data_IF_039733101075
#
_entry.id   IF_039733101075
#
_cell.length_a   1.000
_cell.length_b   1.000
_cell.length_c   1.000
_cell.angle_alpha   90.00
_cell.angle_beta   90.00
_cell.angle_gamma   90.00
#
_symmetry.space_group_name_H-M   'P 1'
#
loop_
_entity.id
_entity.type
_entity.pdbx_description
1 polymer ?
#
# COMPACT_ATOMS: atom_id res chain seq x y z
N UNK A 1 -6.00 18.10 9.15
CA UNK A 1 -6.27 17.41 7.86
C UNK A 1 -5.00 18.00 7.38
N UNK A 2 -4.30 16.94 6.93
CA UNK A 2 -2.83 16.83 6.24
C UNK A 2 -3.06 17.31 4.78
N UNK A 3 -2.91 18.41 4.40
CA UNK A 3 -2.52 18.92 2.90
C UNK A 3 -1.68 18.32 1.94
N UNK A 4 -1.96 18.43 0.80
CA UNK A 4 -0.89 17.50 -0.29
C UNK A 4 -0.16 18.79 -1.20
N UNK A 5 1.14 18.78 -1.12
CA UNK A 5 1.98 19.88 -1.56
C UNK A 5 2.00 20.09 -3.05
N UNK A 6 1.81 19.22 -3.84
CA UNK A 6 2.30 19.08 -4.92
C UNK A 6 1.17 17.79 -5.97
N UNK A 7 1.26 17.60 -6.71
CA UNK A 7 0.83 17.31 -8.10
C UNK A 7 -0.94 17.90 -8.03
N UNK A 8 -1.78 17.18 -7.69
CA UNK A 8 -3.39 17.94 -7.98
C UNK A 8 -3.67 18.50 -6.30
N UNK A 9 -3.20 18.65 -5.48
CA UNK A 9 -3.15 18.85 -4.55
C UNK A 9 -4.39 18.39 -3.30
N UNK A 10 -4.60 19.43 -2.61
CA UNK A 10 -6.31 18.89 -1.66
C UNK A 10 -5.65 18.46 -0.49
N UNK A 11 -6.11 17.54 0.05
CA UNK A 11 -5.84 16.69 1.55
C UNK A 11 -5.50 15.26 1.10
N UNK A 12 -5.07 14.33 2.26
CA UNK A 12 -4.78 13.23 1.83
C UNK A 12 -5.67 12.17 1.94
N UNK A 13 -6.96 13.00 2.71
CA UNK A 13 -8.51 12.02 2.30
C UNK A 13 -9.08 11.96 1.44
N UNK A 14 -8.39 12.76 0.04
CA UNK A 14 -9.02 12.63 -1.60
C UNK A 14 -7.98 11.47 -2.13
N UNK A 15 -7.50 11.00 -1.88
CA UNK A 15 -6.34 10.21 -2.06
C UNK A 15 -6.71 8.68 -2.41
N UNK A 16 -6.28 7.59 -3.01
CA UNK A 16 -6.68 6.46 -2.64
C UNK A 16 -4.54 5.92 -1.99
N UNK A 17 -4.44 5.14 -1.28
CA UNK A 17 -3.63 4.84 -0.47
C UNK A 17 -3.00 3.51 -1.17
N UNK A 18 -1.48 3.42 -0.94
CA UNK A 18 -0.94 1.88 -1.79
C UNK A 18 -0.04 2.29 -0.85
N UNK A 19 0.37 1.35 0.26
CA UNK A 19 1.87 0.78 0.33
C UNK A 19 2.80 0.15 -0.70
N UNK A 20 4.17 0.28 -0.37
CA UNK A 20 5.16 0.38 -1.17
C UNK A 20 5.63 -1.64 -0.37
N UNK A 21 4.76 -1.84 0.72
CA UNK A 21 5.74 -3.10 1.23
C UNK A 21 4.20 -4.04 2.19
N UNK A 22 4.36 -5.27 1.70
CA UNK A 22 2.92 -5.83 2.47
C UNK A 22 3.73 -5.82 4.22
N UNK A 23 2.59 -6.18 4.89
CA UNK A 23 2.59 -6.53 6.35
C UNK A 23 3.00 -5.23 7.21
N UNK A 24 1.69 -4.21 6.90
CA UNK A 24 1.42 -2.81 7.50
C UNK A 24 1.49 -2.50 8.73
N UNK A 25 1.59 -1.53 9.59
CA UNK A 25 1.21 -2.00 11.24
C UNK A 25 -0.26 -2.13 11.07
N UNK A 26 -1.43 -1.54 10.01
CA UNK A 26 -2.69 -2.05 10.36
C UNK A 26 -2.58 -2.98 9.98
N UNK A 27 -2.43 -3.81 9.40
CA UNK A 27 -2.74 -5.58 9.41
C UNK A 27 -1.80 -6.05 10.55
N UNK A 28 -0.97 -5.58 10.96
CA UNK A 28 -0.55 -6.22 12.42
C UNK A 28 -1.73 -6.15 13.74
N UNK A 29 -1.79 -4.62 13.96
CA UNK A 29 -3.08 -4.40 14.69
C UNK A 29 -4.54 -5.43 14.21
N UNK A 30 -4.74 -5.43 12.79
CA UNK A 30 -5.80 -6.80 12.43
C UNK A 30 -5.52 -8.10 13.11
N UNK A 31 -3.97 -8.36 12.65
CA UNK A 31 -3.68 -9.81 12.99
C UNK A 31 -3.87 -10.08 14.84
N UNK A 32 -3.24 -8.87 15.83
CA UNK A 32 -3.54 -8.73 17.06
C UNK A 32 -5.13 -8.90 17.40
N UNK A 33 -5.72 -8.58 16.57
CA UNK A 33 -7.19 -8.34 17.05
C UNK A 33 -7.14 -7.04 17.73
N UNK A 34 -6.70 -6.30 17.97
CA UNK A 34 -6.74 -4.69 18.84
C UNK A 34 -7.03 -3.76 17.98
N UNK A 35 -8.15 -3.35 17.10
CA UNK A 35 -9.21 -3.00 16.31
C UNK A 35 -10.34 -2.93 16.98
N UNK A 36 -10.89 -1.97 17.47
CA UNK A 36 -12.36 -2.12 18.32
C UNK A 36 -13.34 -2.28 17.04
N UNK A 37 -13.57 -1.98 16.45
CA UNK A 37 -14.01 -1.60 15.13
C UNK A 37 -14.07 -2.93 13.98
N UNK A 38 -13.21 -3.86 14.22
CA UNK A 38 -12.99 -5.10 13.02
C UNK A 38 -12.19 -6.14 14.06
N UNK A 39 -12.47 -7.36 13.39
CA UNK A 39 -13.05 -8.81 14.55
C UNK A 39 -12.46 -9.51 13.85
N UNK A 40 -12.22 -9.12 12.14
CA UNK A 40 -12.37 -10.57 11.30
C UNK A 40 -10.52 -10.96 11.32
N UNK A 41 -9.87 -10.25 11.98
CA UNK A 41 -8.69 -10.89 12.01
C UNK A 41 -7.78 -10.16 10.33
N UNK A 42 -6.56 -10.73 10.25
CA UNK A 42 -6.17 -10.59 8.85
C UNK A 42 -6.48 -11.45 8.06
N UNK A 43 -7.23 -12.85 7.96
CA UNK A 43 -7.71 -13.49 7.18
C UNK A 43 -8.14 -13.03 6.12
N UNK A 44 -9.25 -12.26 5.92
CA UNK A 44 -10.25 -11.92 4.94
C UNK A 44 -9.16 -10.70 3.86
N UNK A 45 -8.62 -10.31 4.55
CA UNK A 45 -7.86 -9.08 4.39
C UNK A 45 -6.89 -9.16 2.66
N UNK A 46 -7.48 -8.75 1.92
CA UNK A 46 -6.92 -8.70 0.35
C UNK A 46 -5.76 -7.86 0.12
N UNK A 47 -4.58 -8.09 -0.55
CA UNK A 47 -3.90 -7.13 -1.23
C UNK A 47 -4.63 -7.07 -2.48
N UNK A 48 -4.54 -6.07 -3.28
CA UNK A 48 -5.19 -5.20 -4.57
C UNK A 48 -3.79 -4.81 -4.78
N UNK A 49 -2.95 -4.91 -5.92
CA UNK A 49 -1.39 -4.72 -6.62
C UNK A 49 -1.68 -4.61 -7.74
N UNK A 50 -1.29 -3.13 -7.86
CA UNK A 50 -0.65 -2.20 -9.08
C UNK A 50 0.61 -1.89 -9.17
N UNK A 51 1.01 -1.26 -10.40
CA UNK A 51 2.78 -1.15 -10.19
C UNK A 51 2.38 0.80 -10.43
N UNK A 52 3.22 1.04 -10.14
CA UNK A 52 3.08 3.27 -10.06
C UNK A 52 3.31 3.28 -11.83
N UNK A 53 4.09 2.70 -12.38
CA UNK A 53 4.18 3.15 -13.85
C UNK A 53 3.01 3.01 -14.66
N UNK A 54 1.96 1.77 -14.45
CA UNK A 54 0.80 1.71 -14.41
C UNK A 54 -0.41 2.27 -14.54
N UNK A 55 0.14 3.37 -13.05
CA UNK A 55 -0.78 4.70 -12.40
C UNK A 55 -0.29 5.79 -13.73
N UNK A 56 1.08 5.72 -13.88
CA UNK A 56 1.29 7.04 -15.08
C UNK A 56 1.43 7.22 -16.30
N UNK A 57 1.14 5.65 -16.64
CA UNK A 57 0.89 5.44 -18.14
C UNK A 57 -0.70 5.56 -18.43
N UNK A 58 -1.33 5.57 -17.53
CA UNK A 58 -3.00 5.84 -17.63
C UNK A 58 -2.69 7.27 -17.33
N UNK A 59 -2.16 8.21 -17.10
CA UNK A 59 -2.30 9.51 -17.28
C UNK A 59 -3.24 9.96 -15.50
N UNK A 60 -3.42 8.94 -14.72
CA UNK A 60 -3.54 9.31 -13.25
C UNK A 60 -2.65 10.41 -12.43
N UNK A 61 -3.10 11.07 -11.85
CA UNK A 61 -2.16 11.98 -10.91
C UNK A 61 -2.11 11.35 -9.34
N UNK A 62 -1.13 11.20 -9.27
CA UNK A 62 -0.59 10.42 -7.74
C UNK A 62 0.49 11.33 -7.05
N UNK A 63 1.05 11.10 -6.17
CA UNK A 63 1.73 11.78 -5.09
C UNK A 63 2.38 10.23 -4.25
N UNK A 64 3.63 10.28 -4.19
CA UNK A 64 4.62 9.47 -3.59
C UNK A 64 5.21 10.28 -2.43
N UNK A 65 5.28 9.74 -1.32
CA UNK A 65 5.30 9.98 0.23
C UNK A 65 6.76 8.98 0.78
N UNK A 66 8.07 9.74 1.44
CA UNK A 66 9.27 8.72 1.25
C UNK A 66 8.73 8.38 3.07
N UNK A 67 8.04 8.27 3.78
CA UNK A 67 7.41 8.08 4.68
C UNK A 67 5.67 7.92 5.60
N UNK A 68 5.72 7.73 6.42
CA UNK A 68 4.12 8.11 6.60
C UNK A 68 3.92 9.44 6.50
N UNK A 69 2.53 10.00 5.35
CA UNK A 69 2.23 11.04 5.11
C UNK A 69 1.32 12.04 5.97
N UNK A 70 1.12 11.55 7.04
CA UNK A 70 1.01 12.38 8.10
C UNK A 70 2.13 13.09 8.97
N UNK A 71 3.26 13.04 8.81
CA UNK A 71 4.33 12.88 10.11
C UNK A 71 4.97 14.17 9.13
N UNK A 72 5.47 14.81 9.92
CA UNK A 72 5.79 16.83 9.79
C UNK A 72 7.44 16.92 9.15
N UNK A 73 8.19 15.40 9.08
CA UNK A 73 9.05 15.23 8.16
C UNK A 73 9.05 14.39 7.06
N UNK A 74 7.81 14.47 5.93
CA UNK A 74 7.27 13.31 5.34
C UNK A 74 7.74 14.10 3.73
N UNK A 75 8.64 13.83 3.05
CA UNK A 75 8.61 14.69 1.51
C UNK A 75 7.31 14.01 0.70
N UNK A 76 6.97 14.82 -0.01
CA UNK A 76 5.80 14.43 -1.07
C UNK A 76 6.66 14.84 -2.80
N UNK A 77 6.18 13.67 -3.17
CA UNK A 77 6.75 13.70 -4.71
C UNK A 77 5.69 13.33 -6.26
N UNK A 78 5.50 13.80 -7.27
CA UNK A 78 5.00 13.68 -8.28
C UNK A 78 5.45 13.01 -8.98
N UNK A 79 6.54 12.97 -9.51
CA UNK A 79 7.20 12.67 -11.01
C UNK A 79 7.65 11.05 -10.31
N UNK A 80 7.72 10.21 -11.45
CA UNK A 80 7.68 8.68 -11.59
C UNK A 80 9.09 8.06 -11.18
N UNK A 81 9.90 8.89 -11.22
CA UNK A 81 11.75 9.03 -11.55
C UNK A 81 12.14 8.94 -10.04
N UNK A 82 11.41 9.69 -9.34
CA UNK A 82 11.87 9.96 -7.80
C UNK A 82 11.51 8.44 -7.22
N UNK A 83 10.51 7.81 -7.82
CA UNK A 83 10.96 6.52 -6.73
C UNK A 83 11.89 5.64 -7.16
N UNK A 84 12.78 5.69 -8.17
CA UNK A 84 14.07 5.26 -8.50
C UNK A 84 15.20 6.54 -8.07
N UNK A 85 15.07 7.53 -7.21
CA UNK A 85 15.95 8.66 -6.71
C UNK A 85 16.82 7.77 -5.52
N UNK A 86 18.00 7.87 -5.38
CA UNK A 86 18.12 7.19 -4.24
C UNK A 86 17.80 7.92 -2.92
N UNK A 87 17.90 6.69 -1.70
CA UNK A 87 17.37 7.29 -0.73
C UNK A 87 16.20 7.72 -0.80
N UNK A 88 15.23 8.04 -1.84
CA UNK A 88 13.75 8.54 -1.35
C UNK A 88 12.75 7.59 -0.87
N UNK A 89 12.76 6.25 -1.41
CA UNK A 89 12.13 5.11 -0.98
C UNK A 89 13.21 4.35 -0.34
N UNK A 90 13.14 3.89 0.68
CA UNK A 90 14.39 2.71 1.31
C UNK A 90 13.79 1.30 1.43
N UNK A 91 14.04 0.82 -0.18
CA UNK A 91 13.56 -0.67 -0.79
C UNK A 91 14.02 -1.61 0.23
N UNK A 92 15.38 -1.21 0.93
CA UNK A 92 16.08 -2.56 1.92
C UNK A 92 14.73 -2.57 3.17
N UNK A 93 14.37 -1.51 3.65
CA UNK A 93 13.18 -1.36 4.36
C UNK A 93 11.81 -2.18 3.94
N UNK A 94 11.74 -2.14 2.77
CA UNK A 94 10.15 -2.09 1.94
C UNK A 94 10.58 -3.84 1.75
N UNK A 95 11.73 -4.11 1.74
CA UNK A 95 11.43 -5.72 1.41
C UNK A 95 11.46 -6.58 3.16
N UNK A 96 12.47 -5.69 4.35
CA UNK A 96 12.60 -6.18 5.32
C UNK A 96 11.09 -6.49 5.86
N UNK A 97 11.38 -7.55 6.50
CA UNK A 97 10.17 -8.37 7.72
C UNK A 97 10.11 -7.80 9.11
N UNK A 98 11.15 -7.36 9.15
CA UNK A 98 11.01 -6.43 10.87
C UNK A 98 11.74 -5.24 10.38
N UNK A 99 10.94 -4.15 10.82
CA UNK A 99 11.24 -2.91 10.38
C UNK A 99 11.18 -1.83 11.82
N UNK A 100 11.52 -2.44 12.89
CA UNK A 100 11.24 -1.29 13.91
C UNK A 100 12.70 -0.87 13.94
N UNK A 101 12.18 0.92 14.57
CA UNK A 101 13.50 1.23 15.16
C UNK A 101 14.95 0.43 15.83
N UNK A 102 15.97 1.17 15.32
CA UNK A 102 17.30 0.84 16.36
C UNK A 102 18.00 1.80 16.67
N UNK A 103 18.74 1.69 17.46
CA UNK A 103 19.62 3.02 18.16
C UNK A 103 20.49 3.02 16.97
N UNK A 104 21.17 2.95 15.69
CA UNK A 104 21.55 3.42 14.79
C UNK A 104 20.48 4.16 13.66
N UNK A 105 19.35 3.68 14.05
CA UNK A 105 18.50 3.76 12.85
C UNK A 105 16.98 4.33 13.55
N UNK A 106 16.54 5.27 13.88
CA UNK A 106 15.53 5.50 14.36
C UNK A 106 14.19 5.68 13.60
N UNK A 107 14.29 5.93 12.26
CA UNK A 107 13.50 5.93 11.19
C UNK A 107 12.93 5.33 10.77
N UNK A 108 12.80 4.04 11.07
CA UNK A 108 12.68 2.88 10.13
C UNK A 108 11.50 2.69 9.89
N UNK A 109 10.35 2.71 11.47
CA UNK A 109 9.00 2.59 11.25
C UNK A 109 8.11 3.77 10.13
N UNK A 110 8.85 5.50 9.88
CA UNK A 110 8.49 6.26 9.65
C UNK A 110 8.35 5.57 7.77
N UNK A 111 9.97 5.11 7.37
CA UNK A 111 9.74 5.07 5.66
C UNK A 111 9.43 3.76 5.50
N UNK A 112 9.25 3.11 6.38
CA UNK A 112 8.32 1.72 6.28
C UNK A 112 6.74 1.84 5.61
N UNK A 113 6.24 3.39 6.13
CA UNK A 113 4.87 3.77 6.18
C UNK A 113 4.82 4.69 4.65
N UNK A 114 6.11 4.54 4.03
CA UNK A 114 6.13 5.16 2.57
C UNK A 114 4.87 4.88 1.46
N UNK A 115 4.16 5.99 1.13
CA UNK A 115 3.09 5.58 0.34
C UNK A 115 2.86 6.18 -0.98
N UNK A 116 1.92 5.10 -1.43
CA UNK A 116 1.67 6.21 -3.18
C UNK A 116 0.08 5.81 -3.27
N UNK A 117 0.19 7.46 -3.26
CA UNK A 117 -1.17 8.14 -3.72
C UNK A 117 -2.03 8.36 -4.68
N UNK A 118 -3.15 8.28 -5.02
CA UNK A 118 -3.82 8.07 -6.12
C UNK A 118 -4.91 8.91 -6.05
N UNK A 119 -4.85 10.15 -6.36
CA UNK A 119 -5.88 11.32 -6.08
C UNK A 119 -7.09 10.77 -7.02
N UNK A 120 -8.57 10.93 -5.90
CA UNK A 120 -9.91 10.69 -6.02
C UNK A 120 -10.16 9.26 -6.18
N UNK A 121 -9.44 8.58 -7.08
CA UNK A 121 -9.85 7.26 -7.66
C UNK A 121 -9.25 6.35 -8.16
N UNK A 122 -8.81 5.30 -8.25
CA UNK A 122 -8.16 3.99 -8.68
C UNK A 122 -9.21 2.87 -9.29
N UNK A 123 -9.28 3.32 -10.69
CA UNK A 123 -9.14 2.07 -11.58
C UNK A 123 -9.26 0.37 -11.60
N UNK A 124 -10.25 0.04 -11.19
CA UNK A 124 -9.70 -1.12 -11.61
C UNK A 124 -8.85 -2.67 -12.20
N UNK A 125 -9.20 -1.80 -13.98
CA UNK A 125 -7.99 -2.03 -14.92
C UNK A 125 -6.78 -2.03 -14.68
N UNK A 126 -6.62 -0.99 -13.37
CA UNK A 126 -4.90 -1.02 -12.98
C UNK A 126 -4.62 -1.98 -12.30
N UNK A 127 -5.54 -2.75 -11.75
CA UNK A 127 -5.19 -3.27 -10.73
C UNK A 127 -4.59 -4.65 -11.33
N UNK A 128 -3.91 -5.26 -11.13
CA UNK A 128 -2.90 -6.78 -11.59
C UNK A 128 -2.85 -7.27 -11.02
N UNK A 129 -2.89 -7.96 -9.71
CA UNK A 129 -3.12 -9.15 -9.21
C UNK A 129 -4.14 -9.02 -7.57
N UNK A 130 -4.50 -9.82 -7.33
CA UNK A 130 -5.03 -10.18 -5.92
C UNK A 130 -3.97 -11.02 -4.91
N UNK A 131 -3.41 -10.58 -4.00
CA UNK A 131 -2.69 -11.23 -3.15
C UNK A 131 -3.58 -12.03 -1.74
N UNK A 132 -4.13 -13.01 -1.49
CA UNK A 132 -4.58 -13.90 -0.44
C UNK A 132 -3.53 -14.20 0.68
N UNK A 133 -3.84 -14.43 1.88
CA UNK A 133 -3.22 -15.20 2.89
C UNK A 133 -3.14 -17.26 2.33
N UNK A 134 -4.38 -18.12 1.92
CA UNK A 134 -4.27 -19.02 1.50
C UNK A 134 -5.42 -19.17 -0.01
N UNK A 135 -5.29 -20.61 -0.06
CA UNK A 135 -5.99 -21.45 -0.62
C UNK A 135 -7.63 -21.46 -0.56
N UNK A 136 -8.21 -21.27 0.41
CA UNK A 136 -9.67 -20.78 0.83
C UNK A 136 -10.18 -19.79 1.04
N UNK A 137 -9.24 -18.72 1.08
CA UNK A 137 -9.42 -17.11 0.74
C UNK A 137 -9.78 -16.63 -0.76
N UNK A 138 -8.56 -17.46 -1.38
CA UNK A 138 -8.50 -17.72 -2.98
C UNK A 138 -9.58 -18.19 -3.67
N UNK A 139 -10.47 -19.38 -3.20
CA UNK A 139 -11.68 -19.67 -3.79
C UNK A 139 -12.54 -19.06 -3.82
N UNK A 140 -13.20 -18.45 -2.65
CA UNK A 140 -13.95 -17.32 -2.20
C UNK A 140 -13.47 -16.13 -3.31
N UNK A 141 -12.79 -15.50 -3.73
CA UNK A 141 -12.11 -14.30 -4.11
C UNK A 141 -12.73 -15.01 -5.40
N UNK A 142 -12.02 -16.18 -6.23
CA UNK A 142 -12.71 -16.50 -7.32
C UNK A 142 -14.18 -16.34 -8.00
N UNK A 143 -14.64 -17.17 -6.93
CA UNK A 143 -16.36 -17.25 -6.97
C UNK A 143 -16.66 -15.57 -7.13
N UNK A 144 -16.25 -14.86 -6.13
CA UNK A 144 -16.59 -13.54 -6.26
C UNK A 144 -16.49 -12.89 -7.81
N UNK A 145 -15.33 -12.70 -7.58
CA UNK A 145 -14.74 -12.06 -9.13
C UNK A 145 -15.24 -12.77 -10.89
N UNK A 146 -16.12 -14.57 -10.50
CA UNK A 146 -16.32 -15.20 -11.76
C UNK A 146 -17.69 -14.74 -11.53
N UNK A 147 -18.59 -13.97 -10.63
CA UNK A 147 -20.03 -13.54 -10.60
C UNK A 147 -20.45 -12.14 -11.53
N UNK A 148 -19.43 -11.24 -11.56
CA UNK A 148 -18.97 -10.17 -12.10
C UNK A 148 -17.82 -10.25 -13.26
N UNK A 149 -18.01 -11.48 -13.95
CA UNK A 149 -16.65 -11.50 -15.21
C UNK A 149 -15.45 -10.80 -15.35
N UNK A 150 -14.65 -10.42 -14.06
CA UNK A 150 -13.13 -10.52 -13.92
C UNK A 150 -12.45 -10.91 -13.49
N UNK A 151 -11.13 -11.25 -14.37
CA UNK A 151 -10.69 -12.26 -14.26
C UNK A 151 -8.77 -11.66 -13.73
N UNK A 152 -8.68 -10.77 -13.07
CA UNK A 152 -7.82 -10.65 -12.45
C UNK A 152 -7.21 -11.35 -11.46
N UNK A 153 -6.00 -12.11 -11.68
CA UNK A 153 -4.91 -13.16 -11.15
C UNK A 153 -5.13 -13.08 -9.61
N UNK A 154 -5.64 -13.74 -8.90
CA UNK A 154 -5.33 -14.42 -7.45
C UNK A 154 -4.41 -15.24 -7.23
N UNK A 155 -3.40 -14.58 -6.41
CA UNK A 155 -2.07 -15.39 -5.69
C UNK A 155 -2.34 -15.88 -4.26
N UNK A 156 -1.92 -16.87 -3.89
CA UNK A 156 -1.76 -16.95 -2.60
C UNK A 156 -0.45 -16.90 -1.69
N UNK A 157 -0.44 -15.40 -1.25
CA UNK A 157 1.14 -14.76 -0.74
C UNK A 157 1.31 -14.86 0.90
N UNK A 158 1.30 -15.90 1.37
CA UNK A 158 1.22 -16.04 2.61
C UNK A 158 2.25 -15.26 3.60
N UNK A 159 2.85 -14.93 2.63
CA UNK A 159 4.44 -14.25 3.29
C UNK A 159 4.10 -12.68 3.63
N UNK A 160 2.84 -12.12 3.13
CA UNK A 160 2.64 -10.60 3.29
C UNK A 160 1.96 -10.62 4.11
N UNK A 161 1.46 -11.61 5.08
CA UNK A 161 0.45 -11.35 6.50
C UNK A 161 1.36 -11.88 7.28
N UNK A 162 0.81 -11.78 8.75
CA UNK A 162 1.95 -11.71 9.82
C UNK A 162 1.70 -13.47 10.82
#
# INVERSE_FOLDING_TARGET
MTRVPCGAGGSLHDYVPFYFAPRSPMLYANHKKSVDKYSGGQTPILHLVSSAEAVDAAGLSFVGTDGHAAMEYTAFFDELEYLYADKLIDWEIMEATYWADTEEDGDRKRRRQAEFLVHQFFPWQLIQEIGVINTTIQTQVREMLYKINIQTPIKVCSKWYY
#
